data_IF_947218332454
#
_entry.id   IF_947218332454
#
_cell.length_a   1.000
_cell.length_b   1.000
_cell.length_c   1.000
_cell.angle_alpha   90.00
_cell.angle_beta   90.00
_cell.angle_gamma   90.00
#
_symmetry.space_group_name_H-M   'P 1'
#
loop_
_entity.id
_entity.type
_entity.pdbx_description
1 polymer ?
#
# COMPACT_ATOMS: atom_id res chain seq x y z
N UNK A 1 -21.19 -14.21 15.31
CA UNK A 1 -19.72 -14.82 14.29
C UNK A 1 -20.32 -15.52 13.39
N UNK A 2 -19.52 -15.57 12.69
CA UNK A 2 -19.94 -16.34 11.15
C UNK A 2 -19.32 -17.60 11.09
N UNK A 3 -19.67 -18.73 11.19
CA UNK A 3 -19.00 -20.04 11.30
C UNK A 3 -19.05 -20.36 9.98
N UNK A 4 -17.57 -20.91 9.73
CA UNK A 4 -17.07 -21.06 8.30
C UNK A 4 -17.70 -22.74 7.80
N UNK A 5 -18.45 -22.86 6.61
CA UNK A 5 -18.90 -23.96 5.98
C UNK A 5 -18.60 -24.58 4.77
N UNK A 6 -18.62 -23.63 4.14
CA UNK A 6 -18.17 -23.17 2.44
C UNK A 6 -17.03 -21.75 2.29
N UNK A 7 -15.60 -22.14 1.97
CA UNK A 7 -15.36 -21.15 1.39
C UNK A 7 -14.83 -21.19 -0.05
N UNK A 8 -15.18 -19.95 -0.84
CA UNK A 8 -15.02 -19.66 -2.44
C UNK A 8 -13.14 -18.80 -2.39
N UNK A 9 -12.53 -19.64 -3.00
CA UNK A 9 -11.10 -19.45 -3.15
C UNK A 9 -10.66 -19.45 -4.56
N UNK A 10 -10.72 -18.04 -4.75
CA UNK A 10 -10.02 -17.64 -6.27
C UNK A 10 -9.46 -16.80 -6.33
N UNK A 11 -7.53 -17.23 -6.21
CA UNK A 11 -7.11 -16.02 -5.87
C UNK A 11 -6.05 -16.21 -7.37
N UNK A 12 -5.14 -14.92 -7.78
CA UNK A 12 -4.23 -14.82 -8.79
C UNK A 12 -2.78 -15.44 -8.28
N UNK A 13 -2.40 -14.47 -7.05
CA UNK A 13 -1.47 -14.73 -6.26
C UNK A 13 -1.34 -15.76 -5.31
N UNK A 14 -0.65 -16.72 -5.08
CA UNK A 14 -0.79 -18.00 -4.09
C UNK A 14 -0.30 -17.58 -3.28
N UNK A 15 0.45 -17.11 -2.79
CA UNK A 15 1.24 -16.41 -1.62
C UNK A 15 0.63 -16.93 -0.28
N UNK A 16 0.67 -17.86 0.57
CA UNK A 16 -0.01 -18.55 1.81
C UNK A 16 -1.02 -19.06 1.75
N UNK A 17 -1.58 -19.45 0.25
CA UNK A 17 -2.81 -19.95 0.39
C UNK A 17 -3.05 -21.46 0.68
N UNK A 18 -1.96 -22.07 0.65
CA UNK A 18 -2.33 -23.88 0.68
C UNK A 18 -2.10 -23.74 2.71
N UNK A 19 -1.40 -22.70 3.37
CA UNK A 19 -1.66 -23.23 4.73
C UNK A 19 -3.16 -22.63 4.80
N UNK A 20 -3.89 -21.20 4.44
CA UNK A 20 -5.11 -21.55 4.68
C UNK A 20 -6.44 -22.47 4.42
N UNK A 21 -5.78 -22.69 3.25
CA UNK A 21 -6.39 -24.11 2.71
C UNK A 21 -6.47 -25.37 3.39
N UNK A 22 -4.98 -25.44 3.94
CA UNK A 22 -5.06 -26.49 5.45
C UNK A 22 -5.96 -26.23 6.38
N UNK A 23 -5.73 -25.56 6.38
CA UNK A 23 -6.98 -25.12 8.00
C UNK A 23 -8.14 -24.85 8.26
N UNK A 24 -8.89 -24.61 6.72
CA UNK A 24 -10.37 -24.78 6.60
C UNK A 24 -10.64 -26.58 5.98
N UNK A 25 -9.80 -26.81 5.38
CA UNK A 25 -9.84 -28.45 5.83
C UNK A 25 -9.98 -29.13 7.07
N UNK A 26 -8.95 -28.95 7.96
CA UNK A 26 -9.00 -28.93 9.16
C UNK A 26 -10.24 -28.77 9.90
N UNK A 27 -11.01 -27.98 9.59
CA UNK A 27 -12.15 -27.42 10.05
C UNK A 27 -13.62 -27.99 9.08
N UNK A 28 -13.34 -28.79 8.51
CA UNK A 28 -14.63 -29.41 7.60
C UNK A 28 -15.15 -28.69 6.58
N UNK A 29 -14.47 -27.29 6.46
CA UNK A 29 -15.02 -26.56 5.36
C UNK A 29 -14.57 -26.91 4.36
N UNK A 30 -16.00 -27.11 3.18
CA UNK A 30 -16.04 -27.03 1.84
C UNK A 30 -14.92 -26.35 1.23
N UNK A 31 -14.12 -26.14 -0.16
CA UNK A 31 -13.40 -25.43 -0.66
C UNK A 31 -13.99 -25.42 -1.97
N UNK A 32 -14.40 -24.44 -2.56
CA UNK A 32 -15.00 -24.16 -3.91
C UNK A 32 -13.84 -23.34 -4.46
N UNK A 33 -13.30 -23.71 -5.96
CA UNK A 33 -12.09 -22.94 -6.49
C UNK A 33 -12.29 -23.16 -8.25
N UNK A 34 -11.43 -22.02 -8.61
CA UNK A 34 -11.63 -22.32 -9.72
C UNK A 34 -9.96 -22.31 -10.60
N UNK A 35 -10.31 -23.04 -11.68
CA UNK A 35 -8.98 -23.05 -12.39
C UNK A 35 -7.76 -23.50 -11.97
N UNK A 36 -6.79 -22.95 -12.16
CA UNK A 36 -5.35 -22.86 -11.40
C UNK A 36 -5.44 -22.96 -10.10
N UNK A 37 -5.79 -22.75 -9.09
CA UNK A 37 -6.02 -22.53 -7.71
C UNK A 37 -6.66 -23.72 -7.09
N UNK A 38 -7.66 -24.50 -8.17
CA UNK A 38 -8.61 -25.94 -7.80
C UNK A 38 -7.04 -27.01 -8.52
N UNK A 39 -6.94 -26.47 -9.24
CA UNK A 39 -5.47 -27.63 -9.78
C UNK A 39 -4.45 -27.54 -8.56
N UNK A 40 -3.86 -26.60 -7.87
CA UNK A 40 -2.68 -26.34 -6.80
C UNK A 40 -3.35 -27.26 -5.56
N UNK A 41 -4.54 -26.81 -5.45
CA UNK A 41 -5.50 -27.61 -4.12
C UNK A 41 -5.24 -29.67 -4.55
N UNK A 42 -5.45 -29.54 -5.53
CA UNK A 42 -5.63 -31.07 -6.07
C UNK A 42 -4.38 -31.41 -5.89
N UNK A 43 -3.42 -30.73 -6.85
CA UNK A 43 -1.54 -31.34 -6.36
C UNK A 43 -1.17 -31.40 -5.36
N UNK A 44 -1.56 -31.16 -4.12
CA UNK A 44 -1.41 -30.73 -2.64
C UNK A 44 -2.35 -31.65 -1.69
N UNK A 45 -3.11 -32.59 -2.56
CA UNK A 45 -4.07 -33.47 -1.99
C UNK A 45 -5.08 -32.84 -0.72
N UNK A 46 -5.94 -31.23 -1.42
CA UNK A 46 -6.52 -30.64 -0.70
C UNK A 46 -8.15 -31.06 -1.01
N UNK A 47 -9.08 -31.52 -0.76
CA UNK A 47 -10.34 -31.78 -0.99
C UNK A 47 -11.03 -29.98 -1.67
N UNK A 48 -11.50 -30.12 -3.04
CA UNK A 48 -11.50 -28.87 -3.62
C UNK A 48 -12.73 -29.14 -4.92
N UNK A 49 -13.89 -28.16 -4.47
CA UNK A 49 -14.82 -28.57 -5.60
C UNK A 49 -14.81 -27.69 -6.45
N UNK A 50 -14.73 -28.05 -7.97
CA UNK A 50 -14.71 -26.66 -8.88
C UNK A 50 -15.89 -25.90 -9.31
N UNK A 51 -15.52 -24.83 -9.09
CA UNK A 51 -17.10 -23.85 -9.24
C UNK A 51 -17.57 -24.28 -10.41
N UNK A 52 -17.44 -24.69 -11.97
CA UNK A 52 -17.78 -25.27 -12.98
C UNK A 52 -18.61 -26.65 -12.63
N UNK A 53 -18.40 -27.44 -12.00
CA UNK A 53 -18.93 -28.68 -11.44
C UNK A 53 -20.20 -28.11 -10.30
N UNK A 54 -19.63 -27.12 -9.36
CA UNK A 54 -20.78 -26.50 -8.55
C UNK A 54 -22.08 -25.86 -9.03
N UNK A 55 -21.87 -24.55 -9.85
CA UNK A 55 -22.62 -24.23 -10.97
C UNK A 55 -23.43 -25.07 -12.40
N UNK A 56 -22.38 -25.90 -12.12
CA UNK A 56 -23.14 -26.51 -13.79
C UNK A 56 -22.94 -25.86 -14.91
N UNK A 57 -22.22 -24.68 -14.87
CA UNK A 57 -21.89 -24.14 -16.05
C UNK A 57 -20.28 -24.51 -16.34
N UNK A 58 -19.87 -24.28 -18.20
CA UNK A 58 -18.82 -24.13 -18.15
C UNK A 58 -18.25 -23.26 -18.12
N UNK A 59 -16.96 -23.04 -17.87
CA UNK A 59 -16.11 -21.42 -18.36
C UNK A 59 -16.65 -20.92 -19.87
N UNK A 60 -16.40 -19.69 -19.93
CA UNK A 60 -16.83 -19.54 -21.80
C UNK A 60 -16.06 -17.92 -21.49
N UNK A 61 -15.46 -17.95 -22.96
CA UNK A 61 -14.97 -16.54 -23.59
C UNK A 61 -13.92 -16.28 -22.70
N UNK A 62 -12.59 -17.25 -22.99
CA UNK A 62 -10.99 -17.21 -22.32
C UNK A 62 -11.37 -17.19 -21.11
N UNK A 63 -12.10 -17.55 -19.95
CA UNK A 63 -12.45 -17.23 -18.87
C UNK A 63 -12.65 -16.05 -18.42
N UNK A 64 -13.07 -14.97 -18.95
CA UNK A 64 -13.96 -13.79 -18.93
C UNK A 64 -15.04 -14.01 -18.11
N UNK A 65 -16.16 -15.41 -18.45
CA UNK A 65 -17.08 -15.68 -17.59
C UNK A 65 -17.22 -17.20 -16.69
N UNK A 66 -16.74 -17.11 -15.52
CA UNK A 66 -16.56 -18.49 -14.59
C UNK A 66 -17.01 -18.32 -13.21
N UNK A 67 -17.27 -16.83 -12.56
CA UNK A 67 -17.77 -16.65 -11.25
C UNK A 67 -18.99 -15.63 -11.35
N UNK A 68 -19.65 -15.23 -12.57
CA UNK A 68 -20.87 -13.91 -12.72
C UNK A 68 -21.77 -14.97 -13.03
N UNK A 69 -22.17 -16.03 -11.76
CA UNK A 69 -23.33 -16.74 -11.47
C UNK A 69 -24.52 -16.65 -10.52
N UNK A 70 -25.52 -16.30 -10.57
CA UNK A 70 -26.59 -17.19 -9.78
C UNK A 70 -26.12 -17.75 -8.60
N UNK A 71 -25.50 -18.65 -9.01
CA UNK A 71 -25.55 -19.78 -7.73
C UNK A 71 -24.12 -19.42 -6.80
N UNK A 72 -23.08 -18.93 -7.40
CA UNK A 72 -22.30 -18.35 -6.82
C UNK A 72 -22.85 -16.71 -5.67
N UNK A 73 -23.11 -15.66 -6.59
CA UNK A 73 -24.08 -14.10 -6.26
C UNK A 73 -24.96 -14.50 -4.79
N UNK A 74 -25.46 -15.49 -5.00
CA UNK A 74 -26.54 -16.28 -4.21
C UNK A 74 -26.40 -16.55 -3.18
N UNK A 75 -24.94 -16.88 -2.72
CA UNK A 75 -24.83 -18.43 -2.14
C UNK A 75 -23.77 -16.67 -1.25
N UNK A 76 -23.28 -15.85 -1.65
CA UNK A 76 -22.27 -15.24 -1.01
C UNK A 76 -23.79 -13.77 -0.71
N UNK A 77 -24.35 -13.17 -1.31
CA UNK A 77 -25.77 -12.23 -0.88
C UNK A 77 -26.94 -12.30 -0.01
N UNK A 78 -26.96 -13.64 -0.04
CA UNK A 78 -28.06 -14.13 0.91
C UNK A 78 -27.97 -14.10 2.12
N UNK A 79 -28.72 -12.98 2.87
CA UNK A 79 -28.94 -13.00 4.29
C UNK A 79 -29.97 -13.73 4.82
N UNK A 80 -29.12 -14.11 5.73
CA UNK A 80 -29.45 -14.99 6.87
C UNK A 80 -30.53 -15.57 8.04
N UNK A 81 -30.41 -14.05 8.51
CA UNK A 81 -31.15 -13.00 9.00
C UNK A 81 -32.87 -12.59 8.26
N UNK A 82 -32.78 -13.33 6.96
CA UNK A 82 -33.82 -12.85 6.43
C UNK A 82 -34.79 -13.79 5.90
N UNK A 83 -35.77 -14.35 6.56
CA UNK A 83 -36.60 -15.84 6.23
C UNK A 83 -36.51 -15.95 4.69
N UNK A 84 -37.15 -15.52 4.05
CA UNK A 84 -37.60 -14.91 2.50
C UNK A 84 -36.69 -15.46 1.68
N UNK A 85 -34.81 -14.79 2.17
CA UNK A 85 -33.85 -14.72 1.20
C UNK A 85 -33.41 -16.46 1.11
N UNK A 86 -33.93 -17.10 3.03
CA UNK A 86 -33.42 -18.42 2.86
C UNK A 86 -34.32 -19.50 2.18
N UNK A 87 -35.51 -19.02 2.35
CA UNK A 87 -36.64 -20.29 1.08
C UNK A 87 -36.38 -19.52 -0.20
N UNK A 88 -36.37 -18.24 -0.57
CA UNK A 88 -35.79 -18.32 -1.92
C UNK A 88 -34.49 -19.30 -2.46
N UNK A 89 -33.30 -18.97 -1.41
CA UNK A 89 -32.12 -19.84 -2.16
C UNK A 89 -32.24 -21.44 -1.90
N UNK A 90 -33.16 -22.01 -0.43
CA UNK A 90 -33.25 -23.33 -0.93
C UNK A 90 -34.10 -24.02 -1.92
N UNK A 91 -35.42 -22.90 -2.14
CA UNK A 91 -36.06 -23.44 -3.34
C UNK A 91 -35.38 -23.47 -5.08
N UNK A 92 -34.10 -22.49 -5.03
CA UNK A 92 -33.24 -22.14 -6.07
C UNK A 92 -32.15 -23.21 -6.19
N UNK A 93 -31.66 -24.25 -5.21
CA UNK A 93 -31.03 -24.75 -4.49
C UNK A 93 -29.81 -24.29 -4.93
N UNK A 94 -29.49 -23.12 -4.38
CA UNK A 94 -28.39 -22.50 -4.05
C UNK A 94 -27.91 -22.35 -2.57
N UNK A 95 -26.77 -23.16 -2.54
CA UNK A 95 -25.86 -23.14 -0.90
C UNK A 95 -25.38 -22.03 -0.49
N UNK A 96 -25.31 -21.72 1.15
CA UNK A 96 -24.65 -20.41 1.21
C UNK A 96 -23.52 -20.86 1.02
N UNK A 97 -22.22 -19.35 0.88
CA UNK A 97 -20.69 -19.06 1.01
C UNK A 97 -20.77 -18.64 2.57
N UNK A 98 -20.22 -18.88 3.36
CA UNK A 98 -19.50 -18.29 4.55
C UNK A 98 -18.33 -17.35 3.92
N UNK A 99 -17.52 -17.78 3.15
CA UNK A 99 -15.82 -17.11 3.20
C UNK A 99 -15.52 -17.12 1.89
N UNK A 100 -15.15 -15.89 0.96
CA UNK A 100 -14.34 -15.65 0.11
C UNK A 100 -13.36 -14.96 -0.31
N UNK A 101 -12.41 -16.21 -0.34
CA UNK A 101 -10.73 -15.47 -0.81
C UNK A 101 -10.55 -15.15 -2.35
N UNK A 102 -10.39 -13.99 -2.45
CA UNK A 102 -10.20 -13.71 -3.46
C UNK A 102 -9.27 -12.56 -3.70
N UNK A 103 -7.74 -12.64 -4.25
CA UNK A 103 -6.99 -11.40 -4.65
C UNK A 103 -6.96 -11.27 -6.63
N UNK A 104 -7.05 -10.02 -6.75
CA UNK A 104 -7.61 -9.45 -8.24
C UNK A 104 -6.49 -9.87 -8.95
N UNK A 105 -6.71 -9.68 -10.31
CA UNK A 105 -5.34 -9.83 -11.18
C UNK A 105 -4.86 -8.55 -10.98
N UNK A 106 -3.53 -8.68 -11.28
CA UNK A 106 -2.60 -8.03 -10.84
C UNK A 106 -2.12 -6.77 -12.22
N UNK A 107 -3.29 -6.22 -12.17
CA UNK A 107 -3.18 -4.58 -13.19
C UNK A 107 -1.89 -3.73 -12.90
N UNK A 108 -2.13 -2.94 -11.77
CA UNK A 108 -1.24 -2.37 -11.34
C UNK A 108 0.20 -2.88 -11.97
N UNK A 109 0.57 -4.24 -11.50
CA UNK A 109 1.44 -4.61 -12.24
C UNK A 109 2.14 -4.87 -13.69
N UNK A 110 0.75 -5.16 -14.30
CA UNK A 110 0.85 -5.61 -15.43
C UNK A 110 1.41 -4.17 -16.50
N UNK A 111 0.17 -3.23 -15.93
CA UNK A 111 0.12 -1.74 -16.79
C UNK A 111 1.89 -1.16 -16.53
N UNK A 112 2.45 -1.67 -15.33
CA UNK A 112 4.21 -1.18 -14.54
C UNK A 112 5.26 -1.56 -15.70
N UNK A 113 4.60 -2.73 -16.81
CA UNK A 113 5.99 -3.27 -17.50
C UNK A 113 5.96 -2.44 -18.92
N UNK A 114 7.29 -2.29 -19.35
CA UNK A 114 7.85 -1.33 -20.38
C UNK A 114 6.95 -1.79 -21.30
N UNK A 115 6.78 -2.72 -21.84
CA UNK A 115 6.23 -3.46 -22.85
C UNK A 115 5.12 -3.86 -22.63
N UNK A 116 4.29 -3.64 -21.54
CA UNK A 116 2.65 -3.81 -21.41
C UNK A 116 2.11 -3.33 -22.93
N UNK A 117 1.53 -4.01 -23.93
CA UNK A 117 0.47 -3.03 -24.73
C UNK A 117 -0.95 -2.91 -23.93
N UNK A 118 -1.73 -1.86 -24.91
CA UNK A 118 -3.50 -1.74 -24.37
C UNK A 118 -3.92 -2.97 -24.19
N UNK A 119 -4.10 -3.61 -25.56
CA UNK A 119 -4.80 -5.09 -25.13
C UNK A 119 -4.08 -5.73 -23.75
N UNK A 120 -2.80 -6.12 -23.78
CA UNK A 120 -2.59 -6.47 -22.08
C UNK A 120 -2.97 -5.83 -21.33
N UNK A 121 -3.07 -4.89 -21.32
CA UNK A 121 -3.79 -3.98 -20.32
C UNK A 121 -5.44 -4.15 -19.87
N UNK A 122 -6.23 -4.08 -21.08
CA UNK A 122 -7.78 -4.63 -21.43
C UNK A 122 -7.65 -6.33 -20.82
N UNK A 123 -7.00 -7.08 -20.93
CA UNK A 123 -7.25 -8.50 -20.72
C UNK A 123 -7.08 -8.47 -18.84
N UNK A 124 -6.12 -7.58 -18.28
CA UNK A 124 -5.76 -8.04 -17.03
C UNK A 124 -6.98 -7.28 -16.20
N UNK A 125 -8.21 -6.82 -16.39
CA UNK A 125 -8.99 -5.94 -15.72
C UNK A 125 -9.73 -6.89 -15.79
N UNK A 126 -9.98 -7.55 -14.45
CA UNK A 126 -10.69 -8.32 -13.77
C UNK A 126 -12.45 -8.02 -13.29
N UNK A 127 -13.15 -8.87 -13.77
CA UNK A 127 -14.36 -9.09 -13.50
C UNK A 127 -15.19 -9.31 -12.47
N UNK A 128 -15.21 -10.49 -12.66
CA UNK A 128 -15.59 -11.67 -11.41
C UNK A 128 -14.66 -11.37 -10.41
N UNK A 129 -13.50 -11.46 -10.70
CA UNK A 129 -12.90 -10.87 -8.73
C UNK A 129 -13.50 -9.79 -8.10
N UNK A 130 -13.78 -8.45 -8.78
CA UNK A 130 -13.81 -7.67 -7.93
C UNK A 130 -15.87 -7.42 -7.30
N UNK A 131 -16.38 -8.28 -8.35
CA UNK A 131 -17.68 -8.24 -8.30
C UNK A 131 -17.63 -9.88 -7.23
N UNK A 132 -17.58 -10.55 -6.64
CA UNK A 132 -17.16 -11.48 -5.33
C UNK A 132 -16.85 -10.94 -4.17
N UNK A 133 -15.67 -9.85 -4.85
CA UNK A 133 -15.21 -9.30 -3.28
C UNK A 133 -16.37 -8.35 -2.98
N UNK A 134 -16.80 -7.07 -3.55
CA UNK A 134 -18.02 -6.78 -3.44
C UNK A 134 -19.32 -7.30 -2.85
N UNK A 135 -19.43 -8.23 -3.47
CA UNK A 135 -20.90 -9.49 -3.06
C UNK A 135 -20.38 -9.86 -1.42
N UNK A 136 -19.07 -10.16 -0.97
CA UNK A 136 -19.00 -10.91 0.31
C UNK A 136 -18.89 -9.40 0.80
N UNK A 137 -18.23 -8.65 1.35
CA UNK A 137 -17.83 -7.14 1.91
C UNK A 137 -19.43 -6.96 1.88
N UNK A 138 -20.00 -6.51 0.91
CA UNK A 138 -21.55 -6.03 1.14
C UNK A 138 -22.50 -6.65 2.08
N UNK A 139 -22.67 -8.38 2.14
CA UNK A 139 -22.94 -9.06 3.19
C UNK A 139 -21.78 -9.35 4.67
N UNK A 140 -21.17 -9.00 5.13
CA UNK A 140 -20.39 -9.12 6.10
C UNK A 140 -20.49 -9.35 7.44
N UNK A 141 -21.87 -9.47 7.92
CA UNK A 141 -22.32 -10.19 8.73
C UNK A 141 -22.16 -11.73 8.47
N UNK A 142 -22.28 -12.04 7.56
CA UNK A 142 -22.59 -13.33 6.96
C UNK A 142 -21.51 -13.93 6.16
N UNK A 143 -20.54 -13.44 5.56
CA UNK A 143 -19.52 -14.15 4.89
C UNK A 143 -18.60 -12.88 4.97
N UNK A 144 -17.04 -13.82 5.21
CA UNK A 144 -15.45 -13.34 5.60
C UNK A 144 -15.36 -13.42 4.27
N UNK A 145 -14.54 -11.98 4.02
CA UNK A 145 -14.12 -11.62 2.51
C UNK A 145 -12.76 -11.69 2.85
N UNK A 146 -11.67 -12.05 2.50
CA UNK A 146 -10.02 -12.04 2.47
C UNK A 146 -9.79 -11.43 0.61
N UNK A 147 -8.65 -10.68 0.71
CA UNK A 147 -8.24 -10.14 -0.52
C UNK A 147 -7.10 -9.58 -0.47
N UNK A 148 -5.97 -9.77 0.73
CA UNK A 148 -4.64 -10.51 0.64
C UNK A 148 -3.94 -11.26 1.37
N UNK A 149 -2.84 -11.33 1.04
CA UNK A 149 -2.66 -12.90 2.18
C UNK A 149 -1.79 -12.48 3.22
N UNK A 150 -1.81 -11.40 3.36
CA UNK A 150 -1.31 -10.53 4.66
C UNK A 150 -1.95 -10.65 5.42
N UNK A 151 -3.53 -10.56 5.36
CA UNK A 151 -5.14 -11.28 6.11
C UNK A 151 -4.78 -12.75 6.62
N UNK A 152 -4.23 -13.52 5.87
CA UNK A 152 -4.26 -14.78 6.52
C UNK A 152 -3.75 -15.14 7.55
N UNK A 153 -2.78 -14.97 8.46
CA UNK A 153 -2.27 -15.38 9.43
C UNK A 153 -3.41 -14.84 10.52
N UNK A 154 -3.73 -13.58 10.63
CA UNK A 154 -4.88 -13.27 11.52
C UNK A 154 -6.07 -14.24 11.49
N UNK A 155 -6.46 -14.39 10.36
CA UNK A 155 -7.81 -15.33 10.14
C UNK A 155 -7.59 -16.72 10.89
N UNK A 156 -6.22 -17.23 9.96
CA UNK A 156 -6.36 -18.45 10.44
C UNK A 156 -6.29 -18.71 12.58
N UNK A 157 -5.33 -17.76 13.03
CA UNK A 157 -5.17 -17.93 14.01
C UNK A 157 -6.91 -17.61 14.79
N UNK A 158 -7.46 -17.02 14.72
CA UNK A 158 -8.78 -16.72 14.73
C UNK A 158 -9.79 -18.01 14.73
N UNK A 159 -9.22 -17.98 13.06
CA UNK A 159 -10.45 -19.49 13.00
C UNK A 159 -10.21 -20.80 14.08
N UNK A 160 -9.02 -21.12 14.33
CA UNK A 160 -8.63 -21.85 14.99
C UNK A 160 -8.85 -21.98 16.78
N UNK A 161 -8.46 -20.40 16.95
CA UNK A 161 -9.30 -20.65 18.49
C UNK A 161 -10.99 -20.49 18.55
N UNK A 162 -11.55 -20.05 17.62
CA UNK A 162 -12.99 -20.23 17.76
C UNK A 162 -13.41 -21.28 17.48
N UNK A 163 -12.95 -22.48 17.05
CA UNK A 163 -13.16 -23.42 16.54
C UNK A 163 -14.16 -23.33 14.82
N UNK A 164 -13.27 -22.68 14.14
CA UNK A 164 -14.40 -21.84 13.18
C UNK A 164 -14.80 -21.41 12.48
N UNK A 165 -15.30 -20.14 13.72
CA UNK A 165 -16.18 -18.95 13.70
C UNK A 165 -15.50 -17.62 13.46
N UNK A 166 -15.44 -16.47 13.22
CA UNK A 166 -14.85 -15.05 12.97
C UNK A 166 -15.95 -13.94 13.51
N UNK A 167 -15.28 -12.95 14.37
CA UNK A 167 -16.46 -12.04 14.88
C UNK A 167 -16.20 -10.82 14.25
N UNK A 168 -17.79 -10.08 14.21
CA UNK A 168 -17.84 -9.28 13.76
C UNK A 168 -17.29 -8.14 13.60
N UNK A 169 -16.43 -7.64 14.17
CA UNK A 169 -15.44 -6.83 14.66
C UNK A 169 -14.73 -7.80 13.38
N UNK A 170 -13.97 -8.62 13.45
CA UNK A 170 -12.85 -9.09 12.13
C UNK A 170 -13.84 -8.71 10.68
N UNK A 171 -15.30 -9.47 10.57
CA UNK A 171 -15.49 -9.06 9.23
C UNK A 171 -16.20 -7.84 8.88
N UNK A 172 -16.58 -7.27 9.81
CA UNK A 172 -16.64 -5.80 9.66
C UNK A 172 -15.21 -4.73 9.28
N UNK A 173 -13.98 -5.01 9.55
CA UNK A 173 -12.95 -4.63 9.41
C UNK A 173 -12.09 -5.27 7.92
N UNK A 174 -12.81 -6.36 7.39
CA UNK A 174 -12.25 -7.26 6.60
C UNK A 174 -13.16 -6.21 5.55
N UNK A 175 -14.16 -6.41 5.30
CA UNK A 175 -15.43 -5.62 4.78
C UNK A 175 -14.33 -4.44 3.95
N UNK A 176 -14.09 -3.39 5.13
CA UNK A 176 -13.73 -2.49 4.81
C UNK A 176 -12.05 -2.17 4.04
N UNK A 177 -11.90 -3.36 4.21
CA UNK A 177 -10.26 -3.41 3.76
C UNK A 177 -10.64 -3.78 2.39
N UNK A 178 -12.23 -5.01 2.45
CA UNK A 178 -12.29 -5.45 0.71
C UNK A 178 -12.62 -4.19 -0.04
N UNK A 179 -13.71 -3.15 0.37
CA UNK A 179 -13.81 -1.99 -0.37
C UNK A 179 -12.83 -1.19 -0.38
N UNK A 180 -11.62 -0.68 -0.07
CA UNK A 180 -10.72 0.08 -0.12
C UNK A 180 -9.79 -0.95 -1.25
N UNK A 181 -9.57 -1.97 -0.86
CA UNK A 181 -9.17 -2.74 -2.42
C UNK A 181 -9.31 -2.15 -3.39
N UNK A 182 -10.96 -2.40 -3.99
CA UNK A 182 -11.68 -2.89 -5.03
C UNK A 182 -11.53 -1.01 -5.35
N UNK A 183 -11.79 0.17 -5.08
CA UNK A 183 -11.65 1.46 -4.66
C UNK A 183 -10.17 1.59 -5.20
N UNK A 184 -9.44 1.16 -5.24
CA UNK A 184 -8.02 1.31 -5.15
C UNK A 184 -7.84 0.74 -6.85
N UNK A 185 -8.19 -0.50 -7.14
CA UNK A 185 -8.25 -1.12 -8.18
C UNK A 185 -9.05 -0.91 -9.45
N UNK A 186 -9.88 -0.12 -9.04
CA UNK A 186 -10.75 0.90 -10.14
C UNK A 186 -10.33 2.06 -10.28
N UNK A 187 -9.81 2.85 -9.61
CA UNK A 187 -8.70 4.21 -9.49
C UNK A 187 -7.43 3.54 -10.60
N UNK A 188 -6.83 2.76 -10.19
CA UNK A 188 -6.20 2.28 -11.12
C UNK A 188 -5.93 2.41 -12.09
N UNK A 189 -7.02 1.23 -12.86
CA UNK A 189 -7.69 1.03 -14.31
C UNK A 189 -7.99 2.63 -14.81
N UNK A 190 -8.78 3.08 -14.08
CA UNK A 190 -9.37 4.27 -14.26
C UNK A 190 -8.17 5.43 -14.83
N UNK A 191 -6.92 5.87 -14.21
CA UNK A 191 -5.88 6.36 -14.09
C UNK A 191 -4.93 5.95 -15.28
N UNK A 192 -4.52 4.63 -15.77
CA UNK A 192 -4.46 4.07 -16.44
C UNK A 192 -5.23 4.98 -18.01
N UNK A 193 -6.54 4.22 -18.14
CA UNK A 193 -7.13 4.68 -19.20
C UNK A 193 -7.33 5.99 -19.42
N UNK A 194 -7.50 6.84 -18.65
CA UNK A 194 -7.57 8.34 -18.93
C UNK A 194 -6.75 9.27 -19.11
N UNK A 195 -4.89 8.43 -18.85
CA UNK A 195 -4.18 8.86 -19.70
C UNK A 195 -3.76 8.32 -21.11
N UNK A 196 -4.30 7.78 -21.31
CA UNK A 196 -3.81 7.28 -23.17
C UNK A 196 -4.51 7.93 -24.18
N UNK A 197 -3.62 8.24 -24.93
CA UNK A 197 -3.90 8.93 -26.17
C UNK A 197 -4.07 7.57 -27.09
N UNK A 198 -5.18 7.17 -27.51
CA UNK A 198 -5.79 5.92 -28.41
C UNK A 198 -5.10 6.58 -29.95
N UNK A 199 -5.16 7.71 -30.72
CA UNK A 199 -4.55 7.68 -32.03
C UNK A 199 -3.43 7.41 -31.69
N UNK A 200 -2.49 8.27 -31.28
CA UNK A 200 -0.93 7.91 -30.62
C UNK A 200 -0.41 7.05 -30.64
N UNK A 201 -1.46 5.99 -30.14
CA UNK A 201 -0.75 4.98 -29.13
C UNK A 201 -1.07 3.63 -30.89
N UNK A 202 -2.10 4.23 -31.25
CA UNK A 202 -2.27 3.34 -32.45
C UNK A 202 -1.63 3.58 -33.61
N UNK A 203 -0.74 4.83 -33.74
CA UNK A 203 0.32 4.79 -34.83
C UNK A 203 1.29 4.43 -34.36
N UNK A 204 1.33 4.47 -32.92
CA UNK A 204 2.67 3.74 -32.76
C UNK A 204 2.88 2.68 -32.08
N UNK A 205 1.65 1.55 -32.28
CA UNK A 205 1.71 0.59 -31.70
C UNK A 205 1.96 0.11 -30.30
N UNK A 206 1.89 1.20 -29.65
CA UNK A 206 2.39 0.91 -28.47
C UNK A 206 1.56 2.13 -27.79
N UNK A 207 1.06 1.90 -26.05
CA UNK A 207 0.75 3.07 -25.11
C UNK A 207 1.40 4.36 -25.39
N UNK A 208 0.51 5.30 -25.39
CA UNK A 208 0.96 6.66 -25.58
C UNK A 208 0.52 7.57 -24.52
N UNK A 209 0.71 8.17 -23.58
CA UNK A 209 0.12 8.88 -22.72
C UNK A 209 -0.26 10.27 -22.83
N UNK A 210 -0.96 10.98 -22.44
CA UNK A 210 -0.92 12.41 -22.18
C UNK A 210 -0.36 12.71 -20.78
N UNK A 211 0.30 13.84 -20.67
CA UNK A 211 0.95 14.47 -19.35
C UNK A 211 -0.19 14.48 -18.62
N UNK A 212 -0.84 15.13 -18.58
CA UNK A 212 -2.51 15.43 -17.95
C UNK A 212 -3.64 14.91 -18.47
N UNK A 213 -3.62 13.64 -17.89
CA UNK A 213 -4.68 13.37 -18.41
C UNK A 213 -6.52 14.05 -17.74
N UNK A 214 -7.53 13.70 -18.37
CA UNK A 214 -8.62 14.44 -17.99
C UNK A 214 -9.19 14.08 -16.79
N UNK A 215 -8.80 12.50 -16.25
CA UNK A 215 -9.77 12.44 -14.70
C UNK A 215 -8.02 11.64 -14.32
N UNK A 216 -8.04 11.82 -12.76
CA UNK A 216 -7.22 11.69 -12.34
C UNK A 216 -8.00 11.61 -10.47
N UNK A 217 -7.81 9.94 -10.26
CA UNK A 217 -7.76 9.34 -8.45
C UNK A 217 -7.08 8.84 -7.55
N UNK A 218 -6.76 9.80 -6.70
CA UNK A 218 -5.88 9.18 -5.92
C UNK A 218 -6.44 8.30 -4.36
N UNK A 219 -5.40 7.72 -4.15
CA UNK A 219 -5.58 6.97 -2.69
C UNK A 219 -5.12 7.23 -1.54
N UNK A 220 -5.13 7.23 -0.71
CA UNK A 220 -4.50 7.46 0.40
C UNK A 220 -4.14 6.11 1.87
N UNK A 221 -3.47 6.15 2.09
CA UNK A 221 -3.29 5.09 3.03
C UNK A 221 -2.87 6.17 4.64
N UNK A 222 -3.62 5.61 5.81
CA UNK A 222 -3.42 6.92 7.24
C UNK A 222 -1.92 6.25 7.97
N UNK A 223 -1.23 6.84 7.93
CA UNK A 223 -0.04 6.77 8.56
C UNK A 223 0.28 7.06 9.91
N UNK A 224 -0.88 8.27 10.87
CA UNK A 224 -0.74 8.34 11.95
C UNK A 224 -1.59 9.61 12.36
N UNK A 225 -2.10 9.42 13.38
CA UNK A 225 -3.03 10.54 13.85
C UNK A 225 -1.66 11.57 14.22
N UNK A 226 -2.25 13.20 13.97
CA UNK A 226 -1.45 13.96 14.74
C UNK A 226 -2.04 14.89 15.61
N UNK A 227 -0.79 15.05 16.76
CA UNK A 227 -1.29 16.15 17.85
C UNK A 227 -2.73 17.22 17.83
N UNK A 228 -2.15 17.74 16.38
CA UNK A 228 -2.65 19.13 15.85
C UNK A 228 -2.48 19.17 14.41
N UNK A 229 -3.12 19.89 13.78
CA UNK A 229 -2.62 20.83 12.89
C UNK A 229 -2.03 21.98 12.34
N UNK A 230 -1.74 22.55 12.00
CA UNK A 230 -0.60 23.55 12.20
C UNK A 230 -0.65 23.93 12.94
N UNK A 231 -2.21 24.61 13.42
CA UNK A 231 -1.95 25.43 15.24
C UNK A 231 -3.07 24.25 16.14
N UNK A 232 -2.94 24.69 17.34
CA UNK A 232 -3.35 23.40 18.26
C UNK A 232 -4.82 23.34 18.26
N UNK A 233 -5.90 24.48 17.82
CA UNK A 233 -7.43 24.01 17.37
C UNK A 233 -7.16 23.11 16.38
N UNK A 234 -6.34 23.06 15.37
CA UNK A 234 -6.59 21.68 14.25
C UNK A 234 -6.39 20.61 14.53
N UNK A 235 -7.55 19.98 14.10
CA UNK A 235 -7.19 18.37 14.03
C UNK A 235 -6.59 18.19 12.49
N UNK A 236 -5.38 16.98 12.81
CA UNK A 236 -4.49 16.57 11.72
C UNK A 236 -4.55 14.90 11.67
N UNK A 237 -4.33 14.40 10.21
CA UNK A 237 -3.33 13.18 10.30
C UNK A 237 -2.49 12.98 9.07
N UNK A 238 -1.34 12.28 8.82
CA UNK A 238 -0.49 12.29 7.95
C UNK A 238 -0.69 11.10 7.22
N UNK A 239 -0.91 11.20 6.07
CA UNK A 239 -1.05 9.86 4.93
C UNK A 239 -0.16 9.97 3.51
N UNK A 240 -0.22 8.58 3.52
CA UNK A 240 1.02 8.47 2.21
C UNK A 240 0.59 7.91 1.38
N UNK A 241 0.38 8.11 -0.11
CA UNK A 241 0.26 7.04 -1.31
C UNK A 241 -0.05 5.68 -0.98
N UNK A 242 -0.35 5.02 -1.90
CA UNK A 242 -0.42 3.46 -1.82
C UNK A 242 1.35 3.41 -2.30
N UNK A 243 2.22 3.82 -3.19
CA UNK A 243 3.01 3.30 -3.62
C UNK A 243 4.04 4.98 -3.23
N UNK A 244 4.38 4.97 -2.65
CA UNK A 244 5.03 6.33 -2.19
C UNK A 244 6.24 6.79 -2.96
N UNK A 245 6.69 7.94 -3.55
CA UNK A 245 7.85 8.06 -4.49
C UNK A 245 9.28 7.76 -3.56
N UNK A 246 10.37 7.29 -4.10
CA UNK A 246 11.66 6.77 -3.60
C UNK A 246 11.69 8.34 -3.25
N UNK A 247 12.53 8.34 -1.91
CA UNK A 247 13.16 9.27 -1.37
C UNK A 247 12.04 10.85 -0.68
N UNK A 248 10.95 10.37 -0.66
CA UNK A 248 9.49 11.27 -0.72
C UNK A 248 9.85 11.44 1.32
N UNK A 249 9.35 12.37 2.18
CA UNK A 249 9.71 12.64 3.20
C UNK A 249 8.83 10.69 4.04
N UNK A 250 7.85 10.77 3.18
CA UNK A 250 6.60 9.50 3.93
C UNK A 250 7.23 8.21 4.42
N UNK A 251 8.13 8.01 3.17
CA UNK A 251 9.39 6.95 3.18
C UNK A 251 10.15 7.21 4.54
N UNK A 252 10.39 8.29 5.40
CA UNK A 252 11.48 8.38 6.52
C UNK A 252 11.19 7.40 7.60
N UNK A 253 12.45 6.97 7.96
CA UNK A 253 12.61 6.09 9.07
C UNK A 253 12.92 6.80 10.29
N UNK A 254 11.98 7.09 11.57
CA UNK A 254 12.59 7.62 12.76
C UNK A 254 13.29 6.88 13.51
N UNK A 255 14.47 6.88 13.53
CA UNK A 255 15.21 6.54 13.89
C UNK A 255 15.33 6.88 15.88
N UNK A 256 14.92 8.16 16.17
CA UNK A 256 14.30 8.31 17.75
C UNK A 256 14.26 9.39 18.17
N UNK A 257 13.26 10.30 19.09
CA UNK A 257 12.60 11.95 19.40
C UNK A 257 11.38 11.38 19.36
N UNK A 258 10.49 12.37 19.48
CA UNK A 258 9.08 12.71 19.73
C UNK A 258 8.41 12.03 18.61
N UNK A 259 7.49 11.98 18.41
CA UNK A 259 6.23 12.21 17.44
C UNK A 259 6.06 13.37 16.30
N UNK A 260 6.28 13.44 15.22
CA UNK A 260 6.71 14.63 14.02
C UNK A 260 4.95 15.00 14.33
N UNK A 261 4.73 16.28 14.56
CA UNK A 261 3.53 17.22 14.33
C UNK A 261 3.81 17.50 13.02
N UNK A 262 2.43 18.30 12.66
CA UNK A 262 2.29 18.93 11.41
C UNK A 262 3.29 19.84 10.83
N UNK A 263 3.84 20.61 11.21
CA UNK A 263 4.86 21.75 11.27
C UNK A 263 6.21 20.94 10.98
N UNK A 264 6.49 20.10 11.96
CA UNK A 264 7.74 19.07 11.56
C UNK A 264 7.77 18.71 10.40
N UNK A 265 6.25 17.73 9.73
CA UNK A 265 6.42 16.90 8.43
C UNK A 265 6.57 18.23 7.16
N UNK A 266 5.87 19.00 7.17
CA UNK A 266 5.90 20.60 6.33
C UNK A 266 7.21 20.96 6.14
N UNK A 267 8.28 21.43 7.32
CA UNK A 267 9.19 21.93 7.40
C UNK A 267 10.31 20.80 6.83
N UNK A 268 10.08 19.60 7.44
CA UNK A 268 11.35 18.42 7.04
C UNK A 268 10.83 18.42 5.93
N UNK A 269 10.01 17.98 4.96
CA UNK A 269 9.54 17.86 3.54
C UNK A 269 10.39 19.19 2.27
N UNK A 270 10.29 20.68 3.18
CA UNK A 270 10.75 21.67 2.94
C UNK A 270 12.00 21.41 2.75
N UNK A 271 13.03 21.25 3.90
CA UNK A 271 14.61 21.42 4.03
C UNK A 271 14.91 19.94 3.14
N UNK A 272 14.39 18.76 2.89
CA UNK A 272 14.61 17.73 2.28
C UNK A 272 14.62 18.22 0.61
N UNK A 273 13.40 18.27 0.33
CA UNK A 273 13.60 18.61 -1.30
C UNK A 273 14.74 19.84 -1.81
N UNK A 274 14.89 20.55 -0.97
CA UNK A 274 15.98 21.76 -0.95
C UNK A 274 17.08 21.29 -0.87
N UNK A 275 17.31 19.84 -0.26
CA UNK A 275 18.52 19.61 0.25
C UNK A 275 19.11 18.94 -0.92
N UNK A 276 18.35 18.11 -1.71
CA UNK A 276 18.31 16.82 -2.27
C UNK A 276 18.48 17.29 -3.80
N UNK A 277 18.19 19.08 -4.13
CA UNK A 277 18.53 19.78 -5.07
C UNK A 277 19.76 19.84 -5.77
N UNK A 278 20.82 19.45 -4.86
CA UNK A 278 22.49 19.65 -4.93
C UNK A 278 22.93 18.39 -4.97
N UNK A 279 23.84 18.32 -6.12
CA UNK A 279 24.65 17.19 -6.19
C UNK A 279 26.05 17.51 -5.07
N UNK A 280 26.12 18.09 -4.65
CA UNK A 280 27.41 18.30 -4.11
C UNK A 280 27.43 18.36 -2.31
N UNK A 281 27.92 17.97 -1.24
CA UNK A 281 27.70 17.92 -0.32
C UNK A 281 26.97 18.67 0.55
N UNK A 282 25.93 19.24 1.09
CA UNK A 282 24.90 20.30 1.20
C UNK A 282 24.16 20.33 2.48
N UNK A 283 24.01 21.42 3.56
CA UNK A 283 23.10 21.33 4.08
C UNK A 283 22.02 22.24 4.17
N UNK A 284 21.02 21.99 4.20
CA UNK A 284 20.00 23.25 4.48
C UNK A 284 19.34 23.45 5.92
N UNK A 285 18.60 24.41 6.40
CA UNK A 285 18.39 24.66 7.52
C UNK A 285 16.63 25.16 7.66
N UNK A 286 15.58 25.00 7.88
CA UNK A 286 14.88 25.28 7.40
C UNK A 286 13.66 25.91 8.93
N UNK A 287 13.09 26.86 8.53
CA UNK A 287 11.93 27.40 10.07
C UNK A 287 10.77 27.99 9.50
N UNK A 288 9.57 27.29 9.69
CA UNK A 288 8.18 27.53 9.30
C UNK A 288 8.04 28.26 7.29
N UNK A 289 8.75 26.64 6.65
CA UNK A 289 8.59 26.54 5.72
C UNK A 289 9.75 27.82 4.90
N UNK A 290 10.92 28.38 5.59
CA UNK A 290 11.59 29.30 4.94
C UNK A 290 12.97 28.92 5.34
N UNK A 291 13.85 29.01 4.13
CA UNK A 291 15.16 28.79 4.70
C UNK A 291 16.15 29.55 5.21
N UNK A 292 16.69 29.63 6.33
CA UNK A 292 17.31 30.46 7.26
C UNK A 292 18.34 30.34 6.97
N UNK A 293 19.34 28.92 6.13
CA UNK A 293 21.09 28.60 6.09
C UNK A 293 20.78 27.73 4.94
N UNK A 294 21.27 27.74 3.46
CA UNK A 294 21.30 26.31 2.90
C UNK A 294 23.34 27.39 2.71
N UNK A 295 23.20 25.86 2.08
CA UNK A 295 25.50 26.11 1.70
C UNK A 295 26.16 24.74 1.34
N UNK A 296 26.99 24.71 0.44
CA UNK A 296 27.78 23.71 0.31
C UNK A 296 29.15 23.67 1.38
N UNK A 297 29.49 22.02 1.21
CA UNK A 297 31.35 21.96 1.88
C UNK A 297 31.33 20.82 1.75
N UNK A 298 32.74 20.51 1.50
CA UNK A 298 33.74 19.12 1.37
C UNK A 298 32.91 18.08 2.55
N UNK A 299 32.35 18.34 3.42
CA UNK A 299 32.29 17.71 4.33
C UNK A 299 30.72 17.97 5.09
N UNK A 300 29.56 16.99 5.55
CA UNK A 300 28.45 17.29 6.30
C UNK A 300 28.80 18.53 7.81
N UNK A 301 29.95 18.48 8.06
CA UNK A 301 30.22 19.64 9.46
C UNK A 301 30.70 20.90 8.51
N UNK A 302 31.82 21.09 7.63
CA UNK A 302 31.69 22.02 6.85
C UNK A 302 30.18 23.31 6.17
N UNK A 303 29.67 21.92 5.55
CA UNK A 303 28.15 22.28 4.78
C UNK A 303 27.54 23.05 6.13
N UNK A 304 27.18 22.36 7.39
CA UNK A 304 26.13 22.59 8.42
C UNK A 304 26.86 23.88 8.84
N UNK A 305 28.13 24.19 9.59
CA UNK A 305 28.91 25.33 9.85
C UNK A 305 28.63 26.37 9.03
N UNK A 306 28.52 26.43 7.79
CA UNK A 306 28.74 27.55 6.52
C UNK A 306 26.53 27.89 6.73
N UNK A 307 26.32 26.82 6.35
CA UNK A 307 24.65 27.15 6.18
C UNK A 307 23.93 27.61 7.92
N UNK A 308 24.46 27.46 8.97
CA UNK A 308 24.36 27.47 10.24
C UNK A 308 24.68 29.72 10.27
N UNK A 309 25.58 30.04 9.62
CA UNK A 309 26.57 31.19 9.88
C UNK A 309 25.60 32.13 8.95
N UNK A 310 24.28 31.44 8.02
CA UNK A 310 23.23 32.63 7.31
C UNK A 310 22.61 32.96 8.29
N UNK A 311 22.40 32.50 9.02
CA UNK A 311 21.59 33.29 10.05
C UNK A 311 21.18 32.51 11.54
N UNK A 312 21.88 32.21 12.81
CA UNK A 312 22.01 31.92 13.66
C UNK A 312 20.57 31.63 14.43
N UNK A 313 20.15 32.94 14.54
CA UNK A 313 19.06 32.92 15.22
C UNK A 313 17.56 32.78 14.72
N UNK A 314 18.04 32.14 13.16
CA UNK A 314 16.55 31.93 12.57
C UNK A 314 16.97 30.41 12.83
N UNK A 315 18.18 29.51 13.16
CA UNK A 315 18.39 28.53 13.12
C UNK A 315 17.69 27.96 14.66
N UNK A 316 17.70 28.35 15.22
CA UNK A 316 17.16 27.78 16.58
C UNK A 316 15.87 27.47 16.57
N UNK A 317 15.23 26.11 16.73
CA UNK A 317 14.51 25.23 16.64
C UNK A 317 14.19 24.93 14.98
N UNK A 318 14.85 25.35 14.46
CA UNK A 318 14.90 24.76 13.21
C UNK A 318 14.60 23.30 12.47
N UNK A 319 14.20 23.12 11.15
CA UNK A 319 14.66 21.43 10.98
C UNK A 319 16.12 21.68 10.10
N UNK A 320 16.90 20.20 10.67
CA UNK A 320 18.13 20.27 9.38
C UNK A 320 18.01 19.01 8.38
N UNK A 321 18.09 19.23 7.45
CA UNK A 321 18.63 18.28 6.16
C UNK A 321 20.18 18.35 5.73
N UNK A 322 20.80 17.56 5.68
CA UNK A 322 21.56 16.68 4.46
C UNK A 322 21.63 15.83 3.18
N UNK A 323 21.73 16.01 2.42
CA UNK A 323 22.21 14.88 1.47
C UNK A 323 22.80 14.12 1.39
N UNK A 324 23.86 14.27 2.36
CA UNK A 324 25.15 13.21 3.05
C UNK A 324 24.98 12.22 3.85
N UNK A 325 25.66 11.58 4.35
CA UNK A 325 25.88 10.80 5.45
C UNK A 325 26.25 11.97 6.69
N UNK A 326 25.53 11.99 8.16
CA UNK A 326 26.07 12.48 9.31
C UNK A 326 27.23 11.46 9.82
N UNK A 327 28.53 12.22 10.02
CA UNK A 327 29.09 11.48 11.04
C UNK A 327 29.02 12.38 12.71
N UNK A 328 30.16 12.24 13.38
CA UNK A 328 30.08 12.45 14.58
C UNK A 328 30.80 13.84 14.64
N UNK A 329 30.96 14.40 14.21
CA UNK A 329 31.68 16.15 14.33
C UNK A 329 30.33 16.47 13.46
N UNK A 330 29.68 16.49 12.45
CA UNK A 330 28.87 16.64 12.33
C UNK A 330 27.62 17.22 13.59
N UNK A 331 27.43 15.80 13.89
CA UNK A 331 26.23 15.32 14.79
C UNK A 331 26.52 16.25 16.34
N UNK A 332 27.98 16.38 16.32
CA UNK A 332 28.58 17.09 18.21
C UNK A 332 28.05 18.78 17.47
N UNK A 333 28.27 19.24 16.26
CA UNK A 333 28.29 20.69 16.09
C UNK A 333 26.79 20.84 16.05
N UNK A 334 25.40 19.95 15.21
CA UNK A 334 24.28 20.30 15.04
C UNK A 334 23.77 20.30 16.75
N UNK A 335 24.37 19.41 17.94
CA UNK A 335 24.30 19.10 18.87
C UNK A 335 24.10 20.44 19.98
N UNK A 336 25.07 21.41 19.71
CA UNK A 336 25.07 22.34 20.21
C UNK A 336 23.93 23.88 20.13
N UNK A 337 23.01 23.09 18.84
CA UNK A 337 21.80 23.95 19.07
C UNK A 337 20.74 23.52 19.12
N UNK A 338 19.45 24.16 19.23
CA UNK A 338 18.27 23.49 20.00
C UNK A 338 17.62 23.16 18.04
N UNK A 339 17.43 22.10 18.10
CA UNK A 339 16.80 21.76 16.13
C UNK A 339 15.76 20.72 16.36
N UNK A 340 14.48 21.13 16.12
CA UNK A 340 13.09 19.87 16.17
C UNK A 340 13.24 18.81 15.13
N UNK A 341 14.00 18.52 14.16
CA UNK A 341 14.09 17.60 13.04
C UNK A 341 15.42 17.54 12.54
N UNK A 342 16.32 16.62 12.24
CA UNK A 342 17.57 15.92 11.41
C UNK A 342 17.33 15.21 10.26
N UNK A 343 17.33 15.71 9.09
CA UNK A 343 17.19 14.20 8.12
C UNK A 343 18.23 14.33 7.56
N UNK A 344 19.02 12.94 6.84
CA UNK A 344 19.86 12.70 6.36
C UNK A 344 19.88 11.21 5.69
N UNK A 345 20.36 10.97 4.38
CA UNK A 345 20.56 9.44 3.79
C UNK A 345 20.76 8.49 5.21
N UNK A 346 21.76 9.04 6.05
CA UNK A 346 22.63 7.92 6.90
C UNK A 346 23.33 8.40 8.02
N UNK A 347 23.61 7.87 9.22
CA UNK A 347 24.09 8.25 10.11
C UNK A 347 25.02 7.12 10.28
N UNK A 348 26.23 7.81 10.82
CA UNK A 348 27.51 6.89 11.63
C UNK A 348 26.88 6.60 12.90
N UNK A 349 27.26 5.52 13.63
CA UNK A 349 26.95 4.91 14.88
C UNK A 349 27.08 5.70 15.91
N UNK A 350 28.49 6.63 15.59
CA UNK A 350 29.27 7.73 16.27
C UNK A 350 28.08 9.13 16.54
N UNK A 351 27.56 9.22 15.52
CA UNK A 351 27.05 10.45 15.27
C UNK A 351 25.36 10.07 15.78
N UNK A 352 24.72 9.05 15.79
CA UNK A 352 23.35 8.79 16.84
C UNK A 352 23.91 8.65 18.18
N UNK A 353 24.98 8.31 18.73
CA UNK A 353 25.80 8.02 20.37
C UNK A 353 25.36 9.67 20.54
N UNK A 354 25.95 10.83 19.85
CA UNK A 354 25.77 11.78 19.96
C UNK A 354 24.51 12.49 19.72
N UNK A 355 23.66 12.22 19.26
CA UNK A 355 22.50 12.57 18.94
C UNK A 355 21.59 11.87 19.66
N UNK A 356 22.03 10.59 20.56
CA UNK A 356 21.00 10.14 21.62
C UNK A 356 20.87 11.32 23.00
N UNK A 357 22.18 12.12 23.29
CA UNK A 357 21.59 13.00 24.34
C UNK A 357 20.75 13.83 24.01
N UNK A 358 20.11 14.19 23.08
CA UNK A 358 18.99 15.19 22.20
C UNK A 358 17.74 14.50 22.37
N UNK A 359 17.27 13.56 23.60
CA UNK A 359 15.99 12.84 23.45
C UNK A 359 14.62 13.12 22.27
N UNK A 360 15.01 14.32 23.11
CA UNK A 360 13.46 14.92 22.04
C UNK A 360 13.81 14.91 20.54
N UNK A 361 14.78 15.01 19.72
CA UNK A 361 15.24 15.48 18.15
C UNK A 361 15.03 14.83 17.56
N UNK A 362 13.52 15.05 16.48
CA UNK A 362 13.35 13.54 15.58
C UNK A 362 14.46 13.39 14.64
N UNK A 363 15.33 11.87 14.73
CA UNK A 363 16.20 12.36 13.31
C UNK A 363 15.73 11.22 12.39
N UNK A 364 15.80 11.89 11.48
CA UNK A 364 15.01 10.84 10.36
C UNK A 364 15.70 10.35 9.18
N UNK A 365 15.71 9.02 8.80
CA UNK A 365 16.73 8.97 8.07
C UNK A 365 15.82 8.20 6.66
N UNK A 366 16.42 9.03 5.53
CA UNK A 366 15.62 8.25 3.83
C UNK A 366 16.52 8.46 2.85
N UNK A 367 17.10 7.13 2.56
CA UNK A 367 17.98 6.82 1.49
C UNK A 367 18.01 7.51 0.22
N UNK A 368 18.97 8.21 0.24
CA UNK A 368 19.33 8.19 -1.55
C UNK A 368 20.19 7.59 -2.05
N UNK A 369 19.72 6.78 -2.64
CA UNK A 369 20.35 5.96 -3.46
C UNK A 369 21.39 6.50 -5.24
N UNK A 370 22.56 6.07 -5.06
CA UNK A 370 23.29 6.64 -6.05
C UNK A 370 23.28 6.34 -7.48
N UNK A 371 22.88 4.82 -7.65
CA UNK A 371 22.81 4.18 -8.99
C UNK A 371 21.50 3.43 -9.09
N UNK A 372 21.53 2.80 -10.47
CA UNK A 372 20.39 2.04 -10.97
C UNK A 372 20.33 0.97 -10.70
N UNK A 373 19.42 -0.04 -10.66
CA UNK A 373 19.22 -1.63 -10.68
C UNK A 373 19.78 -2.05 -11.75
N UNK A 374 20.63 -3.09 -11.81
CA UNK A 374 21.19 -4.03 -13.08
C UNK A 374 22.46 -2.98 -14.06
N UNK A 375 23.13 -2.06 -13.64
CA UNK A 375 23.98 -1.08 -14.35
C UNK A 375 23.83 -0.83 -15.58
N UNK A 376 22.35 -0.09 -15.41
CA UNK A 376 21.97 1.37 -15.95
C UNK A 376 21.95 1.95 -14.95
N UNK A 377 22.31 3.80 -15.63
CA UNK A 377 21.87 4.67 -15.16
C UNK A 377 20.85 5.39 -14.42
N UNK A 378 20.40 5.17 -13.31
CA UNK A 378 19.03 5.42 -12.50
C UNK A 378 18.59 6.99 -12.93
N UNK A 379 17.28 6.91 -13.24
CA UNK A 379 16.69 7.91 -13.29
C UNK A 379 16.65 8.92 -11.72
N UNK A 380 16.56 9.82 -12.30
CA UNK A 380 16.39 10.75 -10.97
C UNK A 380 15.57 10.31 -10.39
N UNK A 381 13.88 9.96 -10.65
CA UNK A 381 13.00 9.28 -9.87
C UNK A 381 13.81 7.86 -9.13
N UNK A 382 14.24 7.23 -9.49
CA UNK A 382 14.85 5.80 -8.75
C UNK A 382 16.01 6.32 -7.65
N UNK A 383 16.55 7.55 -7.73
CA UNK A 383 17.94 7.89 -6.81
C UNK A 383 16.75 8.92 -5.70
N UNK A 384 15.30 8.85 -5.65
CA UNK A 384 14.12 9.77 -4.84
C UNK A 384 14.70 11.19 -5.59
N UNK A 385 15.24 11.53 -6.44
CA UNK A 385 15.30 12.84 -6.22
C UNK A 385 14.43 13.71 -7.73
N UNK A 386 14.11 14.74 -7.55
CA UNK A 386 13.16 15.91 -8.58
C UNK A 386 14.25 16.03 -9.86
N UNK A 387 13.18 15.32 -10.89
CA UNK A 387 14.04 15.28 -12.09
C UNK A 387 13.80 16.82 -12.86
#
# INVERSE_FOLDING_TARGET
MATIKRALISVSDKSGILELALVLTKLKVEILSTGGTAKLFRDNDIPVIEVSDYTGFTEMLDGRVKTLHPKVHGGILGRRDLPEHVAAMKAADIPNIDMVVVNLYPFEATVAKPDCTLEDAIENIDIGGPAMVRSAAKNWKDVVVLTDASQYADIISELQSTGGAVTEATTFALSVAAFNRVSQYDAAISNYLSAIDYTASMANNKPVSHQFPAQSNTNFIKVQDLRYGENPHQQAAFYRDLYPAPGSLVTAQQLQGKELSYNNIADADAAWEAVKSFDSTSCVIVKHANPCGVALGASALEAYTKAFQTDPSSAFGGIIAFNTTVDKAAAEAVSKQFAEVLIAPDYTSDALTVLSAKANVRVLKIALPKGGTLGLKASPWEQGRNS
#
